data_IF_377942453289
#
_entry.id   IF_377942453289
#
_cell.length_a   1.000
_cell.length_b   1.000
_cell.length_c   1.000
_cell.angle_alpha   90.00
_cell.angle_beta   90.00
_cell.angle_gamma   90.00
#
_symmetry.space_group_name_H-M   'P 1'
#
loop_
_entity.id
_entity.type
_entity.pdbx_description
1 polymer ?
#
# COMPACT_ATOMS: atom_id res chain seq x y z
N UNK A 1 19.99 -7.95 -4.79
CA UNK A 1 19.96 -7.32 -6.00
C UNK A 1 19.69 -5.84 -5.86
N UNK A 2 20.77 -4.74 -6.32
CA UNK A 2 20.42 -3.52 -6.67
C UNK A 2 19.04 -3.08 -7.09
N UNK A 3 17.86 -2.82 -6.61
CA UNK A 3 16.43 -1.97 -8.03
C UNK A 3 17.09 -1.86 -8.64
N UNK A 4 16.78 -2.42 -10.30
CA UNK A 4 17.04 -1.88 -11.27
C UNK A 4 16.46 -0.66 -12.10
N UNK A 5 15.67 0.24 -10.85
CA UNK A 5 14.65 0.83 -11.28
C UNK A 5 15.48 2.47 -10.17
N UNK A 6 16.58 2.52 -9.49
CA UNK A 6 16.71 3.31 -8.93
C UNK A 6 16.73 4.52 -9.89
N UNK A 7 16.92 6.11 -9.29
CA UNK A 7 17.14 7.16 -10.41
C UNK A 7 18.61 7.42 -10.96
N UNK A 8 18.95 7.85 -11.74
CA UNK A 8 19.80 7.76 -12.60
C UNK A 8 20.94 8.68 -11.85
N UNK A 9 22.64 8.42 -11.90
CA UNK A 9 23.59 8.92 -11.01
C UNK A 9 24.80 7.88 -10.54
N UNK A 10 25.49 8.15 -10.63
CA UNK A 10 27.08 7.30 -9.88
C UNK A 10 26.75 7.58 -8.44
N UNK A 11 25.82 8.11 -7.81
CA UNK A 11 25.87 8.28 -6.15
C UNK A 11 24.52 8.10 -6.01
N UNK A 12 23.31 7.65 -6.45
CA UNK A 12 21.61 7.58 -6.24
C UNK A 12 21.75 6.58 -4.85
N UNK A 13 22.64 5.55 -5.35
CA UNK A 13 22.48 4.70 -4.43
C UNK A 13 22.76 4.63 -2.83
N UNK A 14 23.70 6.02 -2.32
CA UNK A 14 24.46 6.24 -1.78
C UNK A 14 23.23 7.52 -1.03
N UNK A 15 22.61 8.13 -2.03
CA UNK A 15 22.09 9.26 -1.30
C UNK A 15 20.27 9.09 -1.15
N UNK A 16 20.21 7.84 -1.64
CA UNK A 16 18.48 7.54 -1.22
C UNK A 16 18.52 6.38 -1.56
N UNK A 17 19.29 5.17 -1.67
CA UNK A 17 19.34 4.28 -1.82
C UNK A 17 18.21 3.32 -0.74
N UNK A 18 18.29 3.65 0.13
CA UNK A 18 17.95 3.10 1.65
C UNK A 18 16.48 3.40 1.73
N UNK A 19 15.82 4.36 1.16
CA UNK A 19 14.79 5.56 1.24
C UNK A 19 13.59 4.70 -0.02
N UNK A 20 14.02 3.89 -0.95
CA UNK A 20 13.54 3.91 -2.34
C UNK A 20 12.60 3.12 -1.80
N UNK A 21 11.31 3.11 -2.25
CA UNK A 21 10.11 2.23 -2.51
C UNK A 21 9.95 1.36 -3.87
N UNK A 22 9.19 0.05 -3.22
CA UNK A 22 8.59 -0.35 -4.39
C UNK A 22 7.71 0.00 -5.01
N UNK A 23 7.23 -0.04 -6.22
CA UNK A 23 6.55 0.39 -7.19
C UNK A 23 4.98 0.16 -7.03
N UNK A 24 3.98 0.99 -6.11
CA UNK A 24 2.93 0.84 -5.45
C UNK A 24 1.77 -0.48 -6.79
N UNK A 25 2.18 -1.23 -7.20
CA UNK A 25 1.74 -2.32 -7.85
C UNK A 25 0.67 -2.98 -7.58
N UNK A 26 0.57 -3.12 -5.83
CA UNK A 26 -0.26 -3.82 -5.35
C UNK A 26 -1.77 -3.14 -4.78
N UNK A 27 -1.30 -2.09 -4.24
CA UNK A 27 -2.08 -0.51 -4.07
C UNK A 27 -2.93 -0.57 -5.31
N UNK A 28 -2.24 -0.05 -6.23
CA UNK A 28 -3.03 0.42 -7.90
C UNK A 28 -3.73 -0.65 -8.27
N UNK A 29 -3.40 -1.84 -7.81
CA UNK A 29 -4.26 -3.30 -8.39
C UNK A 29 -5.43 -3.23 -7.34
N UNK A 30 -5.36 -2.82 -6.25
CA UNK A 30 -6.33 -2.85 -5.21
C UNK A 30 -7.44 -1.88 -5.31
N UNK A 31 -6.75 -0.82 -6.46
CA UNK A 31 -8.05 0.61 -6.62
C UNK A 31 -9.06 -0.56 -7.84
N UNK A 32 -8.60 -0.76 -8.60
CA UNK A 32 -9.53 -1.66 -9.39
C UNK A 32 -9.90 -2.53 -9.09
N UNK A 33 -9.74 -3.48 -8.19
CA UNK A 33 -10.88 -4.66 -7.61
C UNK A 33 -11.55 -4.32 -7.02
N UNK A 34 -11.27 -2.90 -5.79
CA UNK A 34 -12.52 -2.51 -4.77
C UNK A 34 -13.12 -1.76 -5.32
N UNK A 35 -12.95 -0.89 -6.40
CA UNK A 35 -14.11 -0.21 -7.15
C UNK A 35 -14.81 -1.26 -7.95
N UNK A 36 -14.54 -2.59 -8.83
CA UNK A 36 -15.65 -3.56 -9.43
C UNK A 36 -15.95 -4.29 -8.15
N UNK A 37 -15.38 -4.58 -7.19
CA UNK A 37 -16.19 -5.05 -6.17
C UNK A 37 -17.40 -4.48 -5.40
N UNK A 38 -17.15 -3.07 -5.16
CA UNK A 38 -17.99 -2.21 -5.11
C UNK A 38 -19.24 -1.94 -5.89
N UNK A 39 -19.15 -1.77 -7.12
CA UNK A 39 -20.28 -1.82 -8.07
C UNK A 39 -21.06 -2.52 -8.06
N UNK A 40 -20.44 -4.60 -7.86
CA UNK A 40 -21.09 -5.67 -7.89
C UNK A 40 -22.06 -5.56 -6.80
N UNK A 41 -21.64 -4.81 -5.49
CA UNK A 41 -22.27 -5.17 -4.02
C UNK A 41 -23.52 -3.62 -4.36
N UNK A 42 -23.13 -2.71 -4.80
CA UNK A 42 -24.55 -1.64 -5.37
C UNK A 42 -25.35 -1.78 -6.23
N UNK A 43 -25.00 -2.94 -7.11
CA UNK A 43 -26.31 -3.43 -7.99
C UNK A 43 -26.74 -4.59 -7.32
N UNK A 44 -26.30 -5.28 -6.42
CA UNK A 44 -26.83 -6.44 -5.88
C UNK A 44 -27.77 -5.73 -4.49
N UNK A 45 -27.65 -4.54 -3.85
CA UNK A 45 -28.73 -3.55 -3.55
C UNK A 45 -29.57 -2.85 -4.16
N UNK A 46 -29.66 -2.69 -5.18
CA UNK A 46 -30.53 -1.80 -6.28
C UNK A 46 -31.74 -3.27 -6.87
N UNK A 47 -31.21 -4.36 -6.84
CA UNK A 47 -32.05 -6.17 -7.23
C UNK A 47 -32.51 -6.23 -5.91
N UNK A 48 -32.18 -6.10 -4.79
CA UNK A 48 -32.98 -5.99 -3.69
C UNK A 48 -34.16 -5.52 -3.51
N UNK A 49 -33.76 -3.69 -3.68
CA UNK A 49 -34.62 -2.99 -3.60
C UNK A 49 -35.80 -2.88 -4.63
N UNK A 50 -35.46 -3.26 -6.05
CA UNK A 50 -36.64 -3.32 -6.99
C UNK A 50 -37.42 -4.75 -6.35
N UNK A 51 -36.46 -5.66 -6.41
CA UNK A 51 -37.84 -6.68 -5.47
C UNK A 51 -38.56 -6.60 -4.05
N UNK A 52 -38.44 -5.98 -3.39
CA UNK A 52 -38.69 -5.18 -2.13
C UNK A 52 -40.19 -4.45 -2.98
N UNK A 53 -39.56 -3.84 -4.28
CA UNK A 53 -40.87 -2.63 -4.56
C UNK A 53 -41.59 -3.43 -4.87
N UNK A 54 -41.75 -4.41 -5.87
CA UNK A 54 -43.06 -5.04 -6.57
C UNK A 54 -43.38 -6.30 -5.25
N UNK A 55 -42.74 -6.66 -3.96
CA UNK A 55 -43.55 -7.70 -3.14
C UNK A 55 -44.48 -6.46 -2.12
N UNK A 56 -44.36 -5.04 -2.50
CA UNK A 56 -45.22 -4.35 -1.89
C UNK A 56 -46.96 -4.47 -1.74
N UNK A 57 -47.25 -5.21 -2.79
CA UNK A 57 -48.41 -5.18 -2.92
C UNK A 57 -49.34 -6.94 -2.48
N UNK A 58 -48.33 -6.65 -1.69
CA UNK A 58 -48.93 -8.86 -0.91
C UNK A 58 -48.78 -8.11 0.41
N UNK A 59 -49.87 -9.09 0.84
CA UNK A 59 -50.46 -8.60 2.12
C UNK A 59 -50.02 -10.23 2.94
N UNK A 60 -49.98 -9.30 4.67
CA UNK A 60 -49.71 -10.66 5.47
C UNK A 60 -48.44 -11.25 6.09
N UNK A 61 -48.42 -11.65 7.17
CA UNK A 61 -47.06 -11.67 8.15
C UNK A 61 -45.82 -12.24 7.23
N UNK A 62 -45.85 -13.03 6.18
CA UNK A 62 -44.85 -13.70 5.22
C UNK A 62 -44.47 -12.64 4.53
N UNK A 63 -45.49 -11.75 3.90
CA UNK A 63 -45.17 -10.66 2.99
C UNK A 63 -44.36 -9.73 3.81
N UNK A 64 -45.00 -9.22 5.04
CA UNK A 64 -44.12 -8.39 5.99
C UNK A 64 -42.64 -9.26 6.24
N UNK A 65 -42.32 -10.40 6.50
CA UNK A 65 -41.39 -11.04 6.64
C UNK A 65 -40.05 -11.13 5.55
N UNK A 66 -40.73 -11.38 4.58
CA UNK A 66 -39.91 -10.99 3.43
C UNK A 66 -39.73 -9.74 3.01
N UNK A 67 -40.66 -8.46 2.85
CA UNK A 67 -40.07 -7.06 3.01
C UNK A 67 -38.92 -6.83 3.65
N UNK A 68 -39.01 -6.91 5.11
CA UNK A 68 -37.87 -6.87 6.40
C UNK A 68 -36.36 -7.23 5.29
N UNK A 69 -36.79 -8.86 5.57
CA UNK A 69 -35.11 -9.35 4.71
C UNK A 69 -34.92 -8.57 3.64
N UNK A 70 -35.31 -8.10 3.01
CA UNK A 70 -35.26 -7.54 1.46
C UNK A 70 -34.53 -6.21 1.83
N UNK A 71 -34.80 -5.64 3.05
CA UNK A 71 -35.07 -4.22 3.34
C UNK A 71 -33.19 -4.76 3.81
N UNK A 72 -33.50 -5.69 4.91
CA UNK A 72 -31.88 -5.82 5.81
C UNK A 72 -30.82 -6.44 4.97
N UNK A 73 -31.07 -6.83 3.62
CA UNK A 73 -30.50 -7.15 2.46
C UNK A 73 -29.76 -6.28 1.58
N UNK A 74 -30.64 -5.17 1.68
CA UNK A 74 -30.32 -3.97 0.60
C UNK A 74 -29.31 -3.12 1.31
N UNK A 75 -29.97 -2.71 2.90
CA UNK A 75 -28.81 -1.90 3.43
C UNK A 75 -27.16 -3.00 3.93
N UNK A 76 -27.10 -4.34 3.96
CA UNK A 76 -26.12 -4.64 4.05
C UNK A 76 -25.08 -4.42 2.70
N UNK A 77 -25.81 -4.86 1.85
CA UNK A 77 -25.27 -4.71 0.42
C UNK A 77 -24.80 -3.09 0.15
N UNK A 78 -25.35 -2.40 0.63
CA UNK A 78 -25.21 -0.83 0.57
C UNK A 78 -24.01 -0.59 1.26
N UNK A 79 -23.62 -1.09 2.44
CA UNK A 79 -22.57 -1.21 3.56
C UNK A 79 -21.50 -1.58 2.59
N UNK A 80 -21.29 -2.75 2.18
CA UNK A 80 -20.26 -3.13 1.82
C UNK A 80 -20.24 -2.54 0.43
N UNK A 81 -20.53 -1.85 -0.56
CA UNK A 81 -20.07 -1.22 -1.44
C UNK A 81 -19.71 0.04 -0.90
N UNK A 82 -20.08 0.42 0.03
CA UNK A 82 -19.66 1.68 0.63
C UNK A 82 -18.12 1.08 1.13
N UNK A 83 -17.94 0.29 2.10
CA UNK A 83 -16.57 -0.52 2.41
C UNK A 83 -15.38 -0.44 1.12
N UNK A 84 -16.00 -1.28 0.03
CA UNK A 84 -14.99 -1.35 -1.01
C UNK A 84 -14.60 0.57 -1.54
N UNK A 85 -15.70 1.20 -1.63
CA UNK A 85 -15.24 2.30 -2.38
C UNK A 85 -14.39 3.21 -1.25
N UNK A 86 -14.31 2.91 -0.09
CA UNK A 86 -13.13 3.04 0.75
C UNK A 86 -12.03 2.75 0.94
N UNK A 87 -11.89 1.20 0.57
CA UNK A 87 -10.37 0.57 0.43
C UNK A 87 -10.35 0.96 -1.11
N UNK A 88 -11.09 1.48 -1.93
CA UNK A 88 -10.70 1.51 -3.46
C UNK A 88 -9.56 2.90 -3.24
N UNK A 89 -10.28 4.24 -2.85
CA UNK A 89 -9.95 5.53 -2.10
C UNK A 89 -8.75 5.80 -1.66
N UNK A 90 -8.49 4.73 -0.58
CA UNK A 90 -7.04 4.74 0.38
C UNK A 90 -6.01 4.06 -0.20
N UNK A 91 -6.58 2.70 -1.39
CA UNK A 91 -5.20 2.28 -2.12
C UNK A 91 -5.00 3.88 -3.26
N UNK A 92 -5.83 3.80 -3.82
CA UNK A 92 -5.53 5.31 -4.55
C UNK A 92 -4.09 5.98 -3.44
N UNK A 93 -5.07 7.00 -3.03
CA UNK A 93 -3.81 7.18 -1.89
C UNK A 93 -2.29 6.77 -1.28
N UNK A 94 -2.03 5.97 -0.95
CA UNK A 94 -1.43 5.03 -0.92
C UNK A 94 -0.28 4.62 -2.10
N UNK A 95 -0.77 4.70 -3.35
CA UNK A 95 -0.50 4.55 -4.53
C UNK A 95 0.75 5.84 -4.89
N UNK A 96 -0.58 7.01 -4.69
CA UNK A 96 -0.06 8.30 -5.12
C UNK A 96 1.01 8.73 -3.67
N UNK A 97 0.98 8.38 -2.54
CA UNK A 97 1.97 8.51 -1.87
C UNK A 97 3.66 7.84 -2.13
N UNK A 98 3.37 6.64 -1.95
CA UNK A 98 4.51 6.18 -2.71
C UNK A 98 4.95 6.78 -4.10
N UNK A 99 4.63 7.12 -5.13
CA UNK A 99 4.64 7.63 -6.50
C UNK A 99 5.23 9.13 -5.92
N UNK A 100 4.87 9.84 -5.10
CA UNK A 100 4.95 11.41 -4.93
C UNK A 100 6.36 11.31 -4.16
N UNK A 101 6.54 9.81 -3.19
CA UNK A 101 8.30 9.68 -2.76
C UNK A 101 8.96 9.47 -3.76
N UNK A 102 8.58 8.45 -4.83
CA UNK A 102 9.45 7.98 -5.88
C UNK A 102 10.06 9.39 -6.36
N UNK A 103 9.17 10.31 -6.48
CA UNK A 103 9.85 11.35 -7.69
C UNK A 103 10.34 12.52 -6.52
N UNK A 104 10.27 12.89 -5.15
CA UNK A 104 11.06 13.33 -4.61
C UNK A 104 11.90 13.22 -4.31
N UNK A 105 12.41 11.24 -4.62
CA UNK A 105 13.96 10.90 -3.77
C UNK A 105 14.81 11.20 -5.35
N UNK A 106 13.71 10.87 -6.69
CA UNK A 106 14.72 11.02 -7.72
C UNK A 106 14.96 12.47 -7.96
N UNK A 107 14.37 13.94 -7.59
CA UNK A 107 15.19 15.17 -6.88
C UNK A 107 15.94 14.88 -6.53
N UNK A 108 15.77 14.61 -4.94
CA UNK A 108 16.98 14.56 -4.56
C UNK A 108 18.69 14.03 -5.03
N UNK A 109 18.29 12.90 -5.57
CA UNK A 109 19.74 11.67 -6.09
C UNK A 109 19.63 12.91 -7.43
N UNK A 110 19.22 13.70 -8.32
CA UNK A 110 19.88 14.01 -9.25
C UNK A 110 20.74 15.45 -8.49
N UNK A 111 19.93 16.15 -7.62
CA UNK A 111 20.61 17.06 -7.27
C UNK A 111 22.43 17.18 -5.96
N UNK A 112 22.06 16.00 -5.87
CA UNK A 112 22.77 15.33 -4.94
C UNK A 112 23.90 14.87 -5.58
N UNK A 113 23.50 13.95 -6.76
CA UNK A 113 24.80 14.02 -7.64
C UNK A 113 25.15 15.11 -8.52
N UNK A 114 24.93 16.01 -9.15
CA UNK A 114 25.24 17.36 -9.57
C UNK A 114 26.14 17.87 -8.79
N UNK A 115 25.57 17.66 -7.55
CA UNK A 115 26.47 18.72 -6.24
C UNK A 115 28.03 17.74 -5.93
N UNK A 116 28.12 16.30 -6.22
CA UNK A 116 29.06 15.87 -5.66
C UNK A 116 29.84 16.09 -6.87
N UNK A 117 28.93 15.16 -7.90
CA UNK A 117 30.07 15.83 -9.56
C UNK A 117 30.37 17.36 -9.28
N UNK A 118 30.42 18.07 -8.78
CA UNK A 118 30.52 19.60 -8.94
C UNK A 118 32.05 19.59 -8.03
N UNK A 119 32.47 19.28 -6.63
CA UNK A 119 33.09 18.92 -5.81
C UNK A 119 33.84 18.00 -6.50
N UNK A 120 34.08 17.41 -6.89
CA UNK A 120 35.03 16.41 -7.29
C UNK A 120 35.74 16.81 -8.85
N UNK A 121 34.93 17.95 -9.37
CA UNK A 121 35.47 18.50 -10.95
C UNK A 121 36.28 19.54 -10.34
N UNK A 122 36.36 20.17 -8.97
CA UNK A 122 36.73 21.03 -8.61
C UNK A 122 38.57 20.87 -8.19
N UNK A 123 38.97 21.95 -7.79
CA UNK A 123 40.61 21.95 -8.01
C UNK A 123 40.87 21.89 -6.26
N UNK A 124 40.56 20.61 -5.53
CA UNK A 124 40.81 21.03 -3.93
C UNK A 124 42.11 19.13 -3.94
N UNK A 125 42.61 19.05 -2.52
CA UNK A 125 42.74 18.21 -2.23
C UNK A 125 41.61 16.95 -1.84
N UNK A 126 42.08 15.60 -2.09
CA UNK A 126 41.56 14.14 -1.95
C UNK A 126 40.68 13.90 -1.18
N UNK A 127 41.79 14.81 0.13
CA UNK A 127 40.79 14.63 1.78
C UNK A 127 39.58 15.70 2.12
N UNK A 128 39.64 16.40 1.06
CA UNK A 128 39.22 18.16 1.20
C UNK A 128 37.81 17.64 0.35
N UNK A 129 37.78 16.69 -0.47
CA UNK A 129 36.91 16.32 -1.74
C UNK A 129 35.98 15.37 -0.82
N UNK A 130 36.79 14.24 -0.32
CA UNK A 130 35.79 13.14 0.43
C UNK A 130 35.15 13.69 1.85
N UNK A 131 35.57 14.75 2.36
CA UNK A 131 34.87 15.22 3.34
C UNK A 131 34.32 16.36 2.89
N UNK A 132 33.96 16.90 2.03
CA UNK A 132 32.29 17.57 1.13
C UNK A 132 31.63 16.87 0.67
N UNK A 133 32.21 15.40 -0.14
CA UNK A 133 31.09 14.79 -0.45
C UNK A 133 30.15 13.94 0.76
N UNK A 134 30.73 13.54 2.17
CA UNK A 134 30.15 13.18 2.60
C UNK A 134 29.62 14.23 3.52
N UNK A 135 29.69 15.37 3.65
CA UNK A 135 28.24 16.03 4.24
C UNK A 135 27.23 16.20 2.96
N UNK A 136 27.71 16.19 1.71
CA UNK A 136 26.31 15.87 0.76
C UNK A 136 25.38 14.42 0.99
N UNK A 137 26.47 13.61 1.01
CA UNK A 137 25.75 12.35 1.03
C UNK A 137 24.39 12.61 2.71
N UNK A 138 25.24 13.29 4.04
CA UNK A 138 24.45 13.36 5.30
C UNK A 138 23.22 14.08 4.75
N UNK A 139 23.21 15.50 3.76
CA UNK A 139 22.21 16.34 3.97
C UNK A 139 21.01 15.48 2.83
N UNK A 140 21.38 15.29 1.68
CA UNK A 140 20.39 14.11 0.78
C UNK A 140 19.63 13.06 1.69
N UNK A 141 20.98 12.41 2.39
CA UNK A 141 20.23 11.19 3.71
C UNK A 141 18.79 11.78 4.33
N UNK A 142 19.34 13.00 4.59
CA UNK A 142 17.99 13.73 5.61
C UNK A 142 17.03 13.96 5.05
N UNK A 143 17.20 14.68 3.96
CA UNK A 143 16.29 15.30 2.88
C UNK A 143 15.74 13.82 2.81
N UNK A 144 15.60 12.79 2.31
CA UNK A 144 15.04 11.68 1.97
C UNK A 144 14.57 10.69 2.96
N UNK A 145 15.33 10.74 4.22
CA UNK A 145 14.59 10.81 5.07
C UNK A 145 13.54 11.24 5.60
N UNK A 146 13.31 12.63 5.57
CA UNK A 146 12.32 13.48 5.92
C UNK A 146 11.18 13.23 4.77
N UNK A 147 11.38 12.97 3.05
CA UNK A 147 10.31 12.90 2.27
C UNK A 147 9.76 11.51 2.45
N UNK A 148 10.44 10.21 3.23
CA UNK A 148 9.75 9.10 4.05
C UNK A 148 9.03 9.17 5.22
N UNK A 149 9.04 10.00 5.85
CA UNK A 149 8.23 10.27 6.87
C UNK A 149 6.83 10.81 6.63
N UNK A 150 7.02 11.76 5.48
CA UNK A 150 5.86 12.13 4.62
C UNK A 150 4.64 11.52 4.55
N UNK A 151 5.55 10.51 3.39
CA UNK A 151 5.00 9.38 2.96
C UNK A 151 4.47 8.35 3.57
N UNK A 152 5.03 8.25 4.55
CA UNK A 152 4.59 6.68 5.90
C UNK A 152 3.19 7.32 6.67
N UNK A 153 3.68 8.93 6.97
CA UNK A 153 2.31 9.59 7.71
C UNK A 153 1.11 9.43 6.60
N UNK A 154 1.26 9.50 5.69
CA UNK A 154 -0.02 9.71 4.94
C UNK A 154 -0.69 8.06 4.37
N UNK A 155 0.34 7.29 4.22
CA UNK A 155 0.00 5.29 4.43
C UNK A 155 -0.46 4.77 5.66
N UNK A 156 -0.09 5.70 6.78
CA UNK A 156 -0.36 5.34 7.97
C UNK A 156 -1.73 5.97 8.30
N UNK A 157 -2.29 7.33 7.53
CA UNK A 157 -3.89 7.76 7.61
C UNK A 157 -4.77 7.26 6.88
N UNK A 158 -4.25 6.71 5.51
CA UNK A 158 -5.28 5.99 4.43
C UNK A 158 -5.56 4.51 5.12
N UNK A 159 -4.23 3.68 5.84
CA UNK A 159 -4.66 2.80 6.72
C UNK A 159 -5.49 2.99 7.70
N UNK A 160 -5.76 3.97 8.64
CA UNK A 160 -6.30 4.38 9.45
C UNK A 160 -8.04 4.69 9.22
N UNK A 161 -8.39 4.89 7.49
CA UNK A 161 -9.36 5.62 7.26
C UNK A 161 -9.87 4.33 7.12
N UNK A 162 -9.42 2.97 6.12
CA UNK A 162 -10.13 1.33 6.13
C UNK A 162 -10.15 0.88 7.10
N UNK A 163 -9.48 0.79 8.58
CA UNK A 163 -9.94 0.53 9.37
C UNK A 163 -11.04 0.53 10.47
N UNK A 164 -11.14 1.99 9.99
CA UNK A 164 -12.43 2.60 10.84
C UNK A 164 -13.37 2.57 10.03
N UNK A 165 -13.72 2.24 9.11
CA UNK A 165 -14.70 1.33 8.08
C UNK A 165 -14.91 -0.17 8.44
N UNK A 166 -14.25 -0.90 9.03
CA UNK A 166 -13.95 -2.13 8.80
C UNK A 166 -13.74 -2.79 10.21
N UNK A 167 -12.56 -3.24 10.74
CA UNK A 167 -12.60 -3.97 11.47
C UNK A 167 -12.31 -3.27 13.15
N UNK A 168 -12.01 -1.49 12.62
CA UNK A 168 -11.71 -0.90 13.59
C UNK A 168 -9.88 -1.06 14.05
N UNK A 169 -9.57 -0.71 14.93
CA UNK A 169 -8.34 -0.65 15.74
C UNK A 169 -7.14 0.40 15.30
N UNK A 170 -6.05 0.40 15.58
CA UNK A 170 -5.33 1.46 15.44
C UNK A 170 -3.82 0.75 14.22
N UNK A 171 -3.85 1.82 13.37
CA UNK A 171 -3.26 1.74 12.19
C UNK A 171 -1.71 2.07 12.38
N UNK A 172 -0.89 2.21 12.96
CA UNK A 172 -0.03 2.26 13.52
C UNK A 172 0.59 0.61 14.06
N UNK A 173 -0.10 -0.02 14.88
CA UNK A 173 0.10 -1.14 15.37
C UNK A 173 -0.20 -2.31 14.56
N UNK A 174 -1.65 -1.85 13.89
CA UNK A 174 -1.75 -2.86 12.55
C UNK A 174 -0.56 -2.92 11.13
N UNK A 175 -0.06 -1.89 11.39
CA UNK A 175 1.12 -2.30 9.96
C UNK A 175 1.85 -3.00 10.72
N UNK A 176 2.37 -2.37 12.27
CA UNK A 176 3.62 -3.72 12.48
C UNK A 176 3.57 -4.56 13.00
N UNK A 177 2.63 -5.22 13.00
CA UNK A 177 1.87 -6.36 12.90
C UNK A 177 1.50 -7.33 12.22
N UNK A 178 1.82 -6.36 10.86
CA UNK A 178 1.60 -6.86 9.75
C UNK A 178 3.56 -7.02 8.99
N UNK A 179 4.61 -6.98 9.32
CA UNK A 179 5.71 -6.71 9.44
C UNK A 179 6.32 -5.33 9.22
N UNK A 180 5.82 -4.00 8.82
CA UNK A 180 6.11 -2.22 8.46
C UNK A 180 6.62 -1.83 9.57
N UNK A 181 8.04 -1.57 9.09
CA UNK A 181 8.86 -0.77 9.87
C UNK A 181 8.67 0.61 9.65
N UNK A 182 8.37 1.01 10.90
CA UNK A 182 7.85 2.44 10.89
C UNK A 182 8.96 3.51 11.55
N UNK A 183 10.30 2.98 11.55
CA UNK A 183 11.44 3.64 12.31
C UNK A 183 12.35 4.09 11.31
N UNK A 184 12.11 3.78 9.65
CA UNK A 184 12.89 4.00 8.53
C UNK A 184 14.34 2.67 8.63
N UNK A 185 15.05 3.41 7.71
CA UNK A 185 16.15 2.30 7.44
C UNK A 185 17.37 3.14 8.39
N UNK A 186 18.42 2.40 8.86
CA UNK A 186 19.36 2.98 9.72
C UNK A 186 20.45 4.09 8.70
N UNK A 187 21.07 4.52 9.13
CA UNK A 187 21.61 5.42 8.84
C UNK A 187 22.93 5.07 7.75
N UNK A 188 23.18 5.97 6.52
CA UNK A 188 24.31 5.46 5.76
C UNK A 188 25.92 5.81 6.64
N UNK A 189 26.43 4.58 6.47
CA UNK A 189 27.81 5.09 6.72
C UNK A 189 29.28 6.07 6.03
N UNK A 190 29.88 6.72 6.64
CA UNK A 190 30.90 7.80 5.74
C UNK A 190 31.65 6.98 4.78
N UNK A 191 31.84 7.57 3.60
CA UNK A 191 32.60 7.38 2.41
C UNK A 191 34.25 7.75 3.09
N UNK A 192 35.02 6.65 2.65
CA UNK A 192 36.82 6.89 3.25
C UNK A 192 37.24 7.36 1.99
N UNK A 193 38.44 7.90 2.09
CA UNK A 193 39.22 7.84 0.84
C UNK A 193 39.29 6.89 -0.09
N UNK A 194 39.41 5.46 0.20
CA UNK A 194 39.67 4.43 -0.76
C UNK A 194 38.18 4.23 -0.95
N UNK A 195 37.09 4.34 -0.77
CA UNK A 195 35.46 4.06 -1.19
C UNK A 195 35.18 5.33 -2.67
N UNK A 196 36.54 6.43 -2.47
CA UNK A 196 36.14 6.91 -3.77
C UNK A 196 37.13 6.65 -4.40
N UNK A 197 38.92 6.08 -4.44
CA UNK A 197 39.37 5.18 -5.34
C UNK A 197 39.18 3.77 -5.97
N UNK A 198 38.27 3.49 -5.48
CA UNK A 198 38.44 1.93 -5.56
C UNK A 198 36.85 1.68 -6.72
N UNK A 199 36.34 2.74 -7.30
CA UNK A 199 35.14 3.26 -7.84
C UNK A 199 35.26 3.10 -9.23
N UNK A 200 36.10 2.53 -10.13
CA UNK A 200 36.41 2.44 -11.73
C UNK A 200 36.03 0.61 -12.17
N UNK A 201 35.28 0.02 -11.28
CA UNK A 201 34.45 -1.03 -11.27
C UNK A 201 33.08 -1.12 -10.09
N UNK A 202 32.40 -1.30 -11.12
CA UNK A 202 30.52 -2.03 -10.25
C UNK A 202 30.48 -2.53 -9.08
N UNK A 203 29.34 -2.24 -8.81
CA UNK A 203 29.08 -1.89 -7.60
C UNK A 203 29.39 -2.41 -6.08
N UNK A 204 28.85 -1.34 -4.83
CA UNK A 204 29.58 -0.99 -3.50
C UNK A 204 27.80 -2.09 -3.17
N UNK A 205 28.21 -3.71 -3.20
CA UNK A 205 27.20 -4.61 -2.71
C UNK A 205 27.19 -4.34 -0.89
N UNK A 206 28.66 -3.65 -0.64
CA UNK A 206 28.90 -4.44 0.75
C UNK A 206 28.58 -3.09 1.66
N UNK A 207 27.86 -1.65 1.54
CA UNK A 207 27.33 -1.09 1.98
C UNK A 207 25.71 -1.25 3.49
N UNK A 208 25.81 -1.97 2.52
CA UNK A 208 24.36 -1.87 3.11
C UNK A 208 24.33 -3.80 3.59
N UNK A 209 23.62 -3.39 5.26
CA UNK A 209 23.59 -4.68 5.80
C UNK A 209 22.53 -5.64 5.42
N UNK A 210 22.79 -6.58 4.58
CA UNK A 210 21.88 -7.86 4.19
C UNK A 210 20.41 -8.13 4.94
N UNK A 211 19.24 -7.08 5.28
CA UNK A 211 18.18 -7.91 5.84
C UNK A 211 17.22 -7.72 4.43
N UNK A 212 17.27 -9.27 3.75
CA UNK A 212 16.69 -9.77 2.20
C UNK A 212 15.22 -9.58 3.11
N UNK A 213 14.28 -8.26 3.32
CA UNK A 213 12.75 -8.79 3.78
C UNK A 213 11.97 -9.08 2.02
N UNK A 214 12.25 -10.58 1.66
CA UNK A 214 11.18 -9.86 0.36
C UNK A 214 10.08 -10.46 0.80
N UNK A 215 8.93 -9.46 0.81
CA UNK A 215 7.99 -9.60 0.75
C UNK A 215 7.44 -10.15 -0.41
N UNK A 216 6.88 -11.34 -0.71
CA UNK A 216 5.96 -12.33 -1.03
C UNK A 216 4.77 -12.35 -0.73
N UNK A 217 3.93 -11.17 0.39
CA UNK A 217 2.68 -12.26 1.04
C UNK A 217 1.86 -12.54 -0.72
N UNK A 218 2.31 -14.32 -0.06
CA UNK A 218 1.19 -15.31 -0.51
C UNK A 218 0.09 -15.38 -0.21
N UNK A 219 -0.98 -14.44 -0.59
CA UNK A 219 -2.46 -14.62 -0.77
C UNK A 219 -2.69 -15.97 -0.76
N UNK A 220 -2.44 -16.64 0.70
CA UNK A 220 -3.17 -18.03 0.65
C UNK A 220 -4.57 -18.30 0.81
N UNK A 221 -4.68 -18.36 -0.20
CA UNK A 221 -6.44 -19.26 -0.44
C UNK A 221 -6.78 -19.52 0.56
N UNK A 222 -8.44 -18.81 1.23
CA UNK A 222 -9.11 -19.31 2.05
C UNK A 222 -10.56 -18.32 1.96
N UNK A 223 -11.20 -18.49 0.45
CA UNK A 223 -12.27 -18.84 0.69
C UNK A 223 -12.58 -19.97 -0.57
N UNK A 224 -12.64 -21.48 0.21
CA UNK A 224 -13.14 -22.12 -0.77
C UNK A 224 -14.73 -22.01 -0.35
N UNK A 225 -15.85 -22.32 -1.32
CA UNK A 225 -17.28 -22.77 -1.35
C UNK A 225 -17.91 -21.70 -1.75
N UNK A 226 -18.20 -21.27 -2.77
CA UNK A 226 -19.42 -21.08 -3.81
C UNK A 226 -20.77 -21.88 -2.90
N UNK A 227 -21.46 -21.31 -2.32
CA UNK A 227 -22.99 -22.07 -2.18
C UNK A 227 -23.44 -22.14 -3.68
N UNK A 228 -23.50 -23.33 -3.84
CA UNK A 228 -24.42 -23.82 -5.08
C UNK A 228 -26.03 -23.85 -4.77
N UNK A 229 -27.04 -22.97 -5.73
CA UNK A 229 -28.69 -23.05 -5.46
C UNK A 229 -29.05 -24.38 -5.36
N UNK A 230 -29.76 -24.94 -4.20
CA UNK A 230 -30.84 -25.80 -4.47
C UNK A 230 -31.89 -25.03 -4.52
N UNK A 231 -32.88 -25.73 -5.33
CA UNK A 231 -34.27 -25.46 -5.87
C UNK A 231 -35.22 -25.62 -4.62
N UNK A 232 -36.40 -24.84 -4.48
CA UNK A 232 -37.52 -25.16 -4.17
C UNK A 232 -38.24 -25.67 -4.68
N UNK A 233 -39.27 -27.08 -3.81
CA UNK A 233 -40.20 -27.65 -4.08
C UNK A 233 -41.46 -28.42 -3.44
N UNK A 234 -41.93 -28.73 -2.27
CA UNK A 234 -42.81 -29.84 -2.20
C UNK A 234 -42.49 -30.47 -0.99
N UNK A 235 -43.54 -30.38 -0.33
CA UNK A 235 -43.84 -31.53 1.34
C UNK A 235 -44.73 -32.60 0.82
N UNK A 236 -43.99 -33.16 1.95
CA UNK A 236 -45.13 -34.37 2.57
C UNK A 236 -44.67 -34.92 3.92
N UNK A 237 -45.69 -34.53 5.13
CA UNK A 237 -45.24 -35.26 6.10
C UNK A 237 -44.36 -34.87 7.53
N UNK A 238 -44.81 -35.45 8.65
CA UNK A 238 -45.93 -35.99 9.61
C UNK A 238 -45.50 -35.39 10.65
N UNK A 239 -46.41 -34.71 11.61
CA UNK A 239 -46.50 -34.38 13.09
C UNK A 239 -46.55 -35.86 14.05
N UNK A 240 -45.77 -35.41 15.01
CA UNK A 240 -46.05 -35.81 16.51
C UNK A 240 -46.16 -37.12 16.50
N UNK A 241 -45.85 -37.86 18.23
CA UNK A 241 -46.57 -37.74 19.47
C UNK A 241 -45.41 -36.78 20.58
N UNK A 242 -46.34 -36.66 21.75
CA UNK A 242 -47.69 -35.94 22.47
C UNK A 242 -47.88 -34.76 22.46
#
# INVERSE_FOLDING_TARGET
>A
MLPADLPPGKWSVLLVGAWWPARPDAPQAGVSYWNQAGEIKSQEASDLRNARSQLVVNKGKTADDLLERYWRGEQRMATIAHRCRVKSEQNDRVADAVNNLRDRLSEIAKSGNDEIDRILSGSGSTKTKVAAVNVVIAEKNASAAHAGGIAMSNIIDATQRVLDETIGGDSRTWLHDHGVNLDGPPPARPLTAEDLEMKSASPLASAYGETQTSYGTSLSDDVAASPKPEPAYGGTGICQPE
#
